data_IF_910161085122
#
_entry.id   IF_910161085122
#
_cell.length_a   1.000
_cell.length_b   1.000
_cell.length_c   1.000
_cell.angle_alpha   90.00
_cell.angle_beta   90.00
_cell.angle_gamma   90.00
#
_symmetry.space_group_name_H-M   'P 1'
#
loop_
_entity.id
_entity.type
_entity.pdbx_description
1 polymer ?
#
# COMPACT_ATOMS: atom_id res chain seq x y z
N UNK A 1 23.67 -1.19 -6.40
CA UNK A 1 22.64 -0.22 -7.51
C UNK A 1 22.54 1.12 -6.71
N UNK A 2 22.81 2.01 -7.59
CA UNK A 2 22.54 3.46 -7.00
C UNK A 2 21.06 3.87 -6.74
N UNK A 3 21.14 4.51 -5.41
CA UNK A 3 19.61 4.90 -5.00
C UNK A 3 18.87 5.69 -5.70
N UNK A 4 17.54 5.89 -5.87
CA UNK A 4 17.05 7.31 -6.79
C UNK A 4 17.72 8.53 -6.78
N UNK A 5 18.14 8.73 -6.20
CA UNK A 5 18.74 10.27 -5.32
C UNK A 5 20.44 10.11 -6.05
N UNK A 6 21.39 9.32 -5.83
CA UNK A 6 22.30 9.06 -5.88
C UNK A 6 22.12 8.64 -8.30
N UNK A 7 21.15 8.59 -8.17
CA UNK A 7 21.13 8.28 -9.84
C UNK A 7 20.94 9.49 -10.79
N UNK A 8 19.99 10.55 -9.84
CA UNK A 8 19.75 12.04 -10.76
C UNK A 8 20.90 12.60 -9.99
N UNK A 9 22.31 12.90 -8.83
CA UNK A 9 22.53 13.55 -8.69
C UNK A 9 23.68 12.91 -9.33
N UNK A 10 24.30 11.57 -10.05
CA UNK A 10 25.47 11.38 -10.99
C UNK A 10 25.11 12.39 -12.13
N UNK A 11 23.46 12.21 -12.30
CA UNK A 11 23.14 13.08 -13.92
C UNK A 11 23.52 14.41 -13.76
N UNK A 12 22.93 14.88 -13.19
CA UNK A 12 23.61 16.15 -12.59
C UNK A 12 24.93 16.69 -12.51
N UNK A 13 25.87 15.86 -12.14
CA UNK A 13 27.23 15.86 -11.96
C UNK A 13 27.76 15.72 -13.71
N UNK A 14 27.29 14.61 -14.10
CA UNK A 14 27.75 14.61 -15.65
C UNK A 14 27.36 15.50 -16.41
N UNK A 15 25.91 16.26 -16.45
CA UNK A 15 25.54 17.39 -17.11
C UNK A 15 26.39 18.55 -16.72
N UNK A 16 26.84 18.92 -15.50
CA UNK A 16 27.33 20.27 -15.33
C UNK A 16 25.79 21.06 -14.74
N UNK A 17 25.28 20.20 -14.47
CA UNK A 17 23.19 21.61 -14.49
C UNK A 17 22.80 21.19 -12.85
N UNK A 18 23.22 22.24 -13.09
CA UNK A 18 22.59 22.37 -11.29
C UNK A 18 20.86 23.50 -11.57
N UNK A 19 20.26 23.22 -12.41
CA UNK A 19 19.05 24.27 -12.78
C UNK A 19 17.86 23.29 -12.12
N UNK A 20 17.02 23.94 -11.43
CA UNK A 20 16.30 22.60 -10.87
C UNK A 20 14.89 22.28 -11.71
N UNK A 21 14.47 23.10 -12.83
CA UNK A 21 13.83 22.73 -13.72
C UNK A 21 14.07 21.65 -14.59
N UNK A 22 15.28 21.86 -15.13
CA UNK A 22 16.02 20.53 -15.87
C UNK A 22 16.31 19.33 -14.55
N UNK A 23 16.25 19.53 -13.35
CA UNK A 23 16.15 18.47 -12.29
C UNK A 23 15.17 18.08 -12.20
N UNK A 24 13.92 18.44 -12.21
CA UNK A 24 12.51 17.85 -12.60
C UNK A 24 12.48 17.10 -13.65
N UNK A 25 12.66 17.40 -14.37
CA UNK A 25 12.72 17.12 -16.20
C UNK A 25 13.23 15.57 -16.09
N UNK A 26 14.52 15.90 -15.58
CA UNK A 26 15.96 14.47 -15.87
C UNK A 26 14.96 13.55 -14.48
N UNK A 27 14.66 13.66 -13.73
CA UNK A 27 13.43 13.14 -12.49
C UNK A 27 12.50 11.85 -13.43
N UNK A 28 12.18 12.97 -14.01
CA UNK A 28 10.82 12.50 -14.83
C UNK A 28 11.58 11.62 -16.00
N UNK A 29 12.38 11.05 -16.65
CA UNK A 29 13.48 10.57 -17.40
C UNK A 29 14.06 9.54 -16.84
N UNK A 30 14.49 9.26 -15.81
CA UNK A 30 15.05 8.37 -15.11
C UNK A 30 13.79 7.46 -14.87
N UNK A 31 12.18 7.95 -14.23
CA UNK A 31 11.55 7.16 -13.82
C UNK A 31 10.66 6.73 -15.36
N UNK A 32 10.96 7.10 -16.58
CA UNK A 32 10.53 6.45 -17.69
C UNK A 32 11.40 5.46 -18.25
N UNK A 33 12.59 5.61 -17.71
CA UNK A 33 13.36 5.08 -18.44
C UNK A 33 13.36 3.60 -17.72
N UNK A 34 13.92 3.64 -16.64
CA UNK A 34 13.37 2.39 -15.35
C UNK A 34 11.90 1.79 -15.92
N UNK A 35 10.74 2.41 -16.08
CA UNK A 35 9.37 1.46 -16.49
C UNK A 35 9.62 1.36 -17.98
N UNK A 36 10.65 1.59 -19.12
CA UNK A 36 10.57 1.17 -19.94
C UNK A 36 11.67 -0.14 -19.90
N UNK A 37 12.77 -0.19 -19.15
CA UNK A 37 13.84 -1.27 -19.19
C UNK A 37 12.96 -2.09 -18.61
N UNK A 38 12.07 -2.02 -17.51
CA UNK A 38 11.45 -3.38 -17.01
C UNK A 38 10.48 -3.97 -17.59
N UNK A 39 9.71 -3.25 -18.54
CA UNK A 39 8.75 -3.55 -19.19
C UNK A 39 9.29 -4.65 -20.50
N UNK A 40 10.52 -4.30 -21.10
CA UNK A 40 11.15 -4.73 -22.07
C UNK A 40 12.09 -5.96 -21.65
N UNK A 41 12.70 -6.01 -20.32
CA UNK A 41 12.71 -7.14 -19.62
C UNK A 41 11.64 -8.27 -18.95
N UNK A 42 10.72 -7.99 -18.81
CA UNK A 42 9.56 -8.85 -18.40
C UNK A 42 9.48 -8.98 -16.98
N UNK A 43 10.45 -7.95 -16.13
CA UNK A 43 10.17 -7.77 -14.77
C UNK A 43 8.86 -7.29 -14.09
N UNK A 44 8.13 -6.78 -14.90
CA UNK A 44 6.82 -5.95 -14.20
C UNK A 44 5.89 -6.04 -13.71
N UNK A 45 6.07 -7.71 -13.63
CA UNK A 45 4.83 -8.27 -12.33
C UNK A 45 5.52 -9.05 -11.41
N UNK A 46 5.67 -8.44 -10.13
CA UNK A 46 5.96 -9.13 -8.87
C UNK A 46 4.56 -9.28 -8.14
N UNK A 47 4.34 -10.30 -7.60
CA UNK A 47 3.55 -10.69 -6.85
C UNK A 47 3.51 -10.49 -5.58
N UNK A 48 3.34 -9.30 -4.99
CA UNK A 48 3.31 -8.88 -3.65
C UNK A 48 2.47 -9.44 -2.62
N UNK A 49 2.38 -9.25 -1.11
CA UNK A 49 1.58 -9.43 0.11
C UNK A 49 1.68 -8.35 0.86
N UNK A 50 0.37 -7.87 1.18
CA UNK A 50 0.16 -7.38 2.17
C UNK A 50 -0.86 -7.47 2.96
N UNK A 51 -0.14 -8.01 4.36
CA UNK A 51 -1.15 -7.69 5.49
C UNK A 51 -1.89 -6.64 5.74
N UNK A 52 -2.89 -6.47 6.47
CA UNK A 52 -4.24 -6.03 7.02
C UNK A 52 -4.35 -6.11 8.35
N UNK A 53 -4.81 -5.84 9.21
CA UNK A 53 -5.29 -6.68 10.67
C UNK A 53 -6.90 -5.68 10.55
N UNK A 54 -7.69 -6.86 10.55
CA UNK A 54 -9.10 -6.62 10.38
C UNK A 54 -9.57 -5.54 11.63
N UNK A 55 -10.65 -4.93 10.99
CA UNK A 55 -11.20 -3.87 12.41
C UNK A 55 -10.27 -2.65 11.91
N UNK A 56 -8.67 -2.77 12.72
CA UNK A 56 -8.46 -1.93 13.33
C UNK A 56 -7.50 -0.92 12.11
N UNK A 57 -7.12 -1.63 10.72
CA UNK A 57 -6.90 -0.84 9.72
C UNK A 57 -7.58 -0.43 8.74
N UNK A 58 -9.08 -0.10 9.41
CA UNK A 58 -9.71 -0.16 8.33
C UNK A 58 -10.07 1.58 8.00
N UNK A 59 -10.48 2.09 6.69
CA UNK A 59 -10.25 3.85 6.53
C UNK A 59 -11.10 3.62 7.60
N UNK A 60 -11.11 5.25 8.18
CA UNK A 60 -11.81 6.30 8.79
C UNK A 60 -13.51 6.86 8.70
N UNK A 61 -14.48 6.19 8.77
CA UNK A 61 -15.84 6.39 8.05
C UNK A 61 -16.46 5.59 7.11
N UNK A 62 -15.55 4.50 7.34
CA UNK A 62 -16.09 3.36 6.32
C UNK A 62 -16.94 2.04 7.24
N UNK A 63 -17.16 1.97 8.81
CA UNK A 63 -17.55 1.27 9.01
C UNK A 63 -16.84 0.00 9.46
N UNK A 64 -15.72 0.26 8.69
CA UNK A 64 -14.97 -1.27 9.08
C UNK A 64 -14.96 -2.16 7.64
N UNK A 65 -15.82 -1.43 6.74
CA UNK A 65 -16.43 -2.04 5.08
C UNK A 65 -14.68 -1.65 4.36
N UNK A 66 -13.90 -0.86 4.52
CA UNK A 66 -13.22 -0.56 3.29
C UNK A 66 -12.11 -0.57 3.86
N UNK A 67 -10.47 -1.31 3.56
CA UNK A 67 -9.18 -1.07 3.59
C UNK A 67 -8.58 -0.53 2.37
N UNK A 68 -7.32 0.73 2.37
CA UNK A 68 -6.66 1.07 1.37
C UNK A 68 -5.66 0.19 1.10
N UNK A 69 -6.02 0.17 -1.19
CA UNK A 69 -5.32 -0.60 -1.35
C UNK A 69 -3.38 -0.24 -1.34
N UNK A 70 -2.66 -1.30 -1.65
CA UNK A 70 -1.28 -0.87 -1.76
C UNK A 70 -0.70 0.25 -3.06
N UNK A 71 -0.05 1.07 -2.53
CA UNK A 71 0.35 2.34 -3.38
C UNK A 71 0.71 1.51 -4.96
N UNK A 72 1.35 0.24 -5.11
CA UNK A 72 1.64 -0.45 -6.13
C UNK A 72 0.59 -1.46 -6.79
N UNK A 73 -0.38 -1.28 -6.12
CA UNK A 73 -1.60 -1.95 -6.66
C UNK A 73 -2.08 -1.99 -7.83
N UNK A 74 -1.85 -3.42 -9.12
CA UNK A 74 -2.56 -3.36 -10.31
C UNK A 74 -3.76 -4.10 -10.30
N UNK A 75 -3.73 -5.51 -9.79
CA UNK A 75 -4.31 -5.69 -9.92
C UNK A 75 -4.74 -7.21 -8.71
N UNK A 76 -5.56 -7.54 -8.36
CA UNK A 76 -6.00 -8.93 -6.59
C UNK A 76 -5.37 -10.14 -7.28
N UNK A 77 -4.91 -10.62 -7.09
CA UNK A 77 -4.55 -11.86 -6.95
C UNK A 77 -5.45 -12.32 -6.44
N UNK A 78 -5.00 -12.10 -4.90
CA UNK A 78 -6.31 -13.41 -4.07
C UNK A 78 -6.09 -12.36 -2.68
N UNK A 79 -7.34 -12.55 -1.93
CA UNK A 79 -7.50 -11.92 -0.60
C UNK A 79 -8.19 -13.27 0.22
N UNK A 80 -7.35 -13.11 1.35
CA UNK A 80 -7.94 -14.72 2.24
C UNK A 80 -7.27 -14.12 3.89
N UNK A 81 -8.20 -14.19 4.52
CA UNK A 81 -8.10 -14.26 5.93
C UNK A 81 -7.68 -15.75 6.72
N UNK A 82 -6.72 -15.24 7.48
CA UNK A 82 -5.86 -16.24 8.35
C UNK A 82 -6.55 -15.82 9.96
N UNK A 83 -7.50 -17.27 9.73
CA UNK A 83 -7.38 -17.82 11.53
C UNK A 83 -6.99 -18.60 12.26
N UNK A 84 -6.31 -18.66 13.34
CA UNK A 84 -5.35 -19.67 13.92
C UNK A 84 -4.38 -19.98 12.61
N UNK A 85 -4.65 -21.55 12.06
CA UNK A 85 -3.97 -22.04 10.53
C UNK A 85 -5.10 -22.24 9.71
N UNK A 86 -5.87 -21.82 9.86
CA UNK A 86 -6.60 -22.01 8.32
C UNK A 86 -6.66 -20.43 7.53
N UNK A 87 -6.39 -20.70 6.47
CA UNK A 87 -6.31 -19.72 5.52
C UNK A 87 -8.02 -20.02 4.94
N UNK A 88 -8.91 -18.35 5.20
CA UNK A 88 -10.45 -18.52 4.19
C UNK A 88 -10.25 -17.34 3.60
N UNK A 89 -10.66 -17.96 1.82
CA UNK A 89 -9.86 -17.35 0.94
C UNK A 89 -11.53 -16.33 0.40
N UNK A 90 -11.63 -15.57 0.00
CA UNK A 90 -12.51 -14.76 -0.52
C UNK A 90 -12.62 -14.55 -1.86
N UNK A 91 -14.44 -14.45 -2.02
CA UNK A 91 -14.80 -14.39 -3.36
C UNK A 91 -14.39 -12.88 -4.48
N UNK A 92 -14.05 -12.77 -5.47
CA UNK A 92 -13.82 -11.46 -6.20
C UNK A 92 -14.71 -11.14 -6.99
N UNK A 93 -15.71 -10.21 -6.10
CA UNK A 93 -17.14 -9.62 -7.47
C UNK A 93 -15.86 -8.61 -7.80
N UNK A 94 -16.50 -8.91 -9.72
CA UNK A 94 -16.21 -7.95 -10.23
C UNK A 94 -17.52 -6.55 -10.93
N UNK A 95 -18.75 -7.22 -10.53
CA UNK A 95 -20.08 -6.66 -10.80
C UNK A 95 -20.59 -5.66 -9.88
N UNK A 96 -20.40 -4.53 -10.10
CA UNK A 96 -20.80 -3.37 -9.50
C UNK A 96 -22.52 -3.23 -8.83
N UNK A 97 -23.25 -4.16 -9.60
CA UNK A 97 -25.18 -4.18 -9.33
C UNK A 97 -24.58 -4.98 -8.35
N UNK A 98 -24.38 -6.55 -8.46
CA UNK A 98 -24.38 -7.75 -7.58
C UNK A 98 -23.27 -7.11 -6.33
N UNK A 99 -22.78 -6.19 -6.13
CA UNK A 99 -21.76 -5.79 -5.19
C UNK A 99 -22.88 -4.53 -4.13
N UNK A 100 -23.91 -3.99 -4.84
CA UNK A 100 -23.99 -2.81 -4.73
C UNK A 100 -25.93 -3.51 -3.92
N UNK A 101 -26.16 -4.99 -4.41
CA UNK A 101 -27.42 -5.53 -4.26
C UNK A 101 -26.91 -6.14 -2.93
N UNK A 102 -25.95 -6.60 -2.57
CA UNK A 102 -25.53 -7.56 -1.28
C UNK A 102 -25.23 -6.73 -0.31
N UNK A 103 -24.67 -5.49 -0.45
CA UNK A 103 -24.06 -4.54 0.24
C UNK A 103 -25.28 -3.70 0.95
N UNK A 104 -26.71 -3.68 -0.17
CA UNK A 104 -27.92 -2.36 0.58
C UNK A 104 -28.66 -3.77 0.92
N UNK A 105 -28.88 -4.56 0.98
CA UNK A 105 -29.66 -5.95 1.77
C UNK A 105 -29.45 -6.14 2.77
N UNK A 106 -28.36 -6.17 3.38
CA UNK A 106 -27.43 -7.14 4.65
C UNK A 106 -27.18 -6.04 5.36
N UNK A 107 -27.62 -4.75 5.70
CA UNK A 107 -26.78 -3.86 7.04
C UNK A 107 -27.36 -4.91 8.20
N UNK A 108 -26.01 -5.36 8.84
CA UNK A 108 -25.67 -6.15 10.15
C UNK A 108 -25.20 -7.10 10.14
N UNK A 109 -24.98 -7.99 8.93
CA UNK A 109 -23.87 -9.49 8.70
C UNK A 109 -22.87 -9.07 9.10
N UNK A 110 -22.26 -9.91 10.47
CA UNK A 110 -20.96 -9.95 10.93
C UNK A 110 -20.47 -11.25 10.85
N UNK A 111 -19.07 -11.44 10.56
CA UNK A 111 -18.13 -12.28 10.35
C UNK A 111 -17.04 -12.41 10.93
N UNK A 112 -15.94 -13.54 11.44
CA UNK A 112 -14.97 -13.10 11.73
C UNK A 112 -14.11 -13.19 10.27
N UNK A 113 -14.46 -13.49 9.36
CA UNK A 113 -13.85 -13.83 8.16
C UNK A 113 -14.82 -13.24 7.14
N UNK A 114 -14.17 -12.37 5.94
CA UNK A 114 -15.14 -11.79 4.79
C UNK A 114 -14.99 -12.85 4.13
N UNK A 115 -16.07 -13.06 3.01
CA UNK A 115 -16.44 -14.06 1.55
C UNK A 115 -16.29 -13.48 0.51
N UNK A 116 -16.53 -12.39 0.42
CA UNK A 116 -16.90 -11.53 -0.43
C UNK A 116 -15.82 -9.88 -0.62
N UNK A 117 -15.15 -9.91 -1.56
CA UNK A 117 -14.29 -8.67 -2.12
C UNK A 117 -14.58 -8.09 -3.48
N UNK A 118 -14.62 -6.51 -3.35
CA UNK A 118 -14.93 -5.55 -3.98
C UNK A 118 -13.70 -4.35 -4.34
N UNK A 119 -12.99 -4.29 -5.53
CA UNK A 119 -11.93 -3.43 -5.71
C UNK A 119 -13.13 -2.27 -6.32
N UNK A 120 -13.06 -0.97 -5.37
CA UNK A 120 -13.09 -0.04 -6.12
C UNK A 120 -12.05 1.54 -5.90
N UNK A 121 -11.96 1.47 -6.94
CA UNK A 121 -10.57 2.97 -7.31
C UNK A 121 -9.71 2.80 -6.32
N UNK A 122 -9.39 3.41 -5.18
CA UNK A 122 -8.28 2.90 -4.18
C UNK A 122 -8.42 2.03 -2.77
N UNK A 123 -9.60 1.48 -3.05
CA UNK A 123 -9.98 0.96 -1.77
C UNK A 123 -10.21 -0.47 -1.98
N UNK A 124 -10.03 -1.73 -1.41
CA UNK A 124 -11.11 -2.52 -1.40
C UNK A 124 -12.02 -2.58 -0.26
N UNK A 125 -13.46 -3.20 -1.03
CA UNK A 125 -14.58 -3.35 -0.04
C UNK A 125 -14.75 -5.20 0.41
N UNK A 126 -14.97 -5.35 1.59
CA UNK A 126 -15.19 -6.53 2.08
C UNK A 126 -16.31 -6.56 2.60
N UNK A 127 -17.15 -7.73 2.47
CA UNK A 127 -18.28 -8.09 2.98
C UNK A 127 -18.38 -9.91 3.52
N UNK A 128 -18.92 -10.32 4.43
CA UNK A 128 -19.17 -9.48 5.92
C UNK A 128 -18.55 -8.49 6.64
N UNK A 129 -19.13 -7.53 7.31
CA UNK A 129 -18.70 -6.64 7.93
C UNK A 129 -17.49 -7.56 9.26
N UNK A 130 -16.27 -7.45 9.28
CA UNK A 130 -15.83 -7.57 10.09
C UNK A 130 -15.83 -7.48 11.67
N UNK A 131 -16.04 -8.37 12.74
CA UNK A 131 -17.01 -8.05 14.06
C UNK A 131 -15.88 -6.83 14.79
N UNK A 132 -16.02 -6.10 15.39
CA UNK A 132 -14.81 -4.82 16.38
C UNK A 132 -14.52 -5.52 17.35
N UNK A 133 -14.18 -6.83 17.65
CA UNK A 133 -13.25 -7.69 18.29
C UNK A 133 -12.71 -8.29 17.78
N UNK A 134 -12.87 -8.73 15.98
CA UNK A 134 -11.90 -9.68 15.22
C UNK A 134 -10.48 -8.70 15.23
N UNK A 135 -9.70 -9.17 15.82
CA UNK A 135 -8.10 -8.75 14.96
C UNK A 135 -7.14 -10.03 14.10
N UNK A 136 -7.99 -10.40 13.42
CA UNK A 136 -7.58 -12.00 12.19
C UNK A 136 -6.63 -10.80 11.46
N UNK A 137 -5.82 -11.33 11.01
CA UNK A 137 -5.31 -10.90 10.02
C UNK A 137 -5.28 -11.33 8.22
N UNK A 138 -5.51 -10.01 7.64
CA UNK A 138 -6.09 -10.29 6.20
C UNK A 138 -5.10 -10.34 4.85
N UNK A 139 -4.66 -10.70 4.04
CA UNK A 139 -3.62 -11.00 2.88
C UNK A 139 -4.09 -10.87 1.39
N UNK A 140 -3.54 -9.59 1.16
CA UNK A 140 -3.59 -8.98 -0.14
C UNK A 140 -2.93 -9.73 -0.79
N UNK A 141 -2.56 -10.89 -1.99
CA UNK A 141 -1.67 -10.69 -2.73
C UNK A 141 -1.82 -10.32 -3.99
N UNK A 142 -1.47 -9.30 -4.67
CA UNK A 142 -1.75 -8.74 -5.95
C UNK A 142 -0.62 -8.46 -6.37
N UNK A 143 -1.12 -8.56 -7.92
CA UNK A 143 -0.03 -7.68 -8.86
C UNK A 143 0.53 -6.57 -8.61
N UNK A 144 1.88 -6.06 -8.06
CA UNK A 144 2.06 -4.93 -8.14
C UNK A 144 3.11 -4.48 -9.62
N UNK A 145 3.22 -3.12 -9.42
CA UNK A 145 3.67 -2.25 -10.42
C UNK A 145 4.51 -1.89 -9.77
N UNK A 146 6.12 -1.46 -10.55
CA UNK A 146 7.19 -0.53 -9.80
C UNK A 146 6.43 0.71 -8.99
N UNK A 147 6.97 0.46 -7.57
CA UNK A 147 6.57 1.88 -7.41
C UNK A 147 7.18 3.44 -7.66
N UNK A 148 6.72 4.22 -8.22
CA UNK A 148 6.86 5.50 -8.51
C UNK A 148 8.03 6.23 -7.45
N UNK A 149 9.47 6.15 -8.17
CA UNK A 149 10.12 7.05 -7.36
C UNK A 149 9.98 8.17 -7.41
N UNK A 150 9.62 8.74 -6.43
CA UNK A 150 9.05 10.23 -6.41
C UNK A 150 10.23 11.19 -5.29
N UNK A 151 10.51 10.67 -4.54
CA UNK A 151 10.90 10.95 -3.22
C UNK A 151 12.12 10.68 -3.21
N UNK A 152 13.23 12.16 -2.47
CA UNK A 152 14.62 12.06 -2.03
C UNK A 152 14.83 11.18 -0.85
N UNK A 153 16.38 10.34 -1.41
CA UNK A 153 16.60 9.99 0.04
C UNK A 153 16.13 10.80 1.58
N UNK A 154 15.46 10.19 2.31
CA UNK A 154 14.92 10.97 3.73
C UNK A 154 16.60 11.16 4.98
N UNK A 155 16.77 12.43 4.68
CA UNK A 155 18.31 12.62 5.15
C UNK A 155 17.88 13.51 6.64
N UNK A 156 17.00 14.05 6.71
CA UNK A 156 16.31 15.27 7.84
C UNK A 156 15.70 14.66 8.71
N UNK A 157 15.56 15.27 10.13
CA UNK A 157 15.35 14.52 11.53
C UNK A 157 15.80 13.22 12.21
N UNK A 158 14.99 13.01 13.12
CA UNK A 158 15.53 11.88 14.21
C UNK A 158 14.29 11.12 14.78
N UNK A 159 14.41 10.01 14.60
CA UNK A 159 13.65 9.24 16.04
C UNK A 159 14.14 9.18 17.20
N UNK A 160 12.86 9.99 18.03
CA UNK A 160 13.22 10.71 19.16
C UNK A 160 12.56 9.51 20.15
N UNK A 161 11.73 8.83 19.88
CA UNK A 161 11.03 7.54 20.49
C UNK A 161 10.99 6.65 19.73
N UNK A 162 11.24 5.28 19.46
CA UNK A 162 11.51 3.79 19.14
C UNK A 162 11.41 2.98 20.48
N UNK A 163 9.89 3.13 21.76
CA UNK A 163 10.24 2.19 22.65
C UNK A 163 9.96 0.69 22.16
N UNK A 164 10.60 -0.51 22.81
CA UNK A 164 10.57 -1.32 22.26
C UNK A 164 9.27 -2.28 22.62
N UNK A 165 8.72 -2.96 21.53
CA UNK A 165 6.95 -2.91 21.69
C UNK A 165 6.01 -1.96 21.26
N UNK A 166 6.49 -0.63 21.28
CA UNK A 166 5.95 0.67 20.50
C UNK A 166 5.46 0.53 19.56
N UNK A 167 4.59 0.65 19.40
CA UNK A 167 3.37 1.25 17.84
C UNK A 167 3.80 2.46 17.65
N UNK A 168 4.64 3.43 18.54
CA UNK A 168 4.45 5.02 18.10
C UNK A 168 5.89 5.47 17.83
N UNK A 169 6.47 5.95 16.60
CA UNK A 169 7.38 6.79 16.65
C UNK A 169 7.08 7.84 16.48
N UNK A 170 7.48 8.93 17.29
CA UNK A 170 7.62 10.14 17.22
C UNK A 170 9.12 10.83 16.95
N UNK A 171 9.45 12.28 15.97
CA UNK A 171 10.71 12.46 15.68
C UNK A 171 10.51 14.14 16.05
N UNK A 172 11.34 14.12 16.09
CA UNK A 172 12.02 15.77 15.69
C UNK A 172 12.34 16.16 14.76
N UNK A 173 11.91 17.52 14.20
CA UNK A 173 12.43 17.96 13.02
C UNK A 173 11.75 17.10 11.30
N UNK A 174 10.97 16.11 12.02
CA UNK A 174 10.35 15.48 10.67
C UNK A 174 9.50 15.70 9.81
N UNK A 175 8.98 15.82 8.81
CA UNK A 175 8.20 15.89 7.55
C UNK A 175 7.28 14.62 7.87
N UNK A 176 7.55 13.91 8.55
CA UNK A 176 6.52 12.90 9.00
C UNK A 176 4.84 13.24 8.77
N UNK A 177 4.26 12.22 7.97
CA UNK A 177 2.79 12.38 7.96
C UNK A 177 1.93 11.30 8.02
N UNK A 178 0.87 10.94 8.52
CA UNK A 178 0.43 10.50 8.76
C UNK A 178 -0.08 9.34 7.65
N UNK A 179 0.32 9.90 6.07
CA UNK A 179 -0.07 9.05 5.13
C UNK A 179 1.24 8.24 5.10
N UNK A 180 2.46 8.47 5.57
CA UNK A 180 3.38 7.58 5.63
C UNK A 180 3.64 6.20 5.99
N UNK A 181 2.97 6.27 7.09
CA UNK A 181 2.77 5.16 8.19
C UNK A 181 2.03 4.38 7.09
N UNK A 182 3.04 2.96 7.16
CA UNK A 182 2.81 1.89 6.38
C UNK A 182 3.26 1.55 4.69
N UNK A 183 3.42 2.89 4.33
CA UNK A 183 4.07 3.01 3.00
C UNK A 183 5.65 3.59 2.96
N UNK A 184 6.21 4.44 3.90
CA UNK A 184 7.97 4.78 4.39
C UNK A 184 8.06 4.17 5.41
N UNK A 185 7.32 4.50 6.61
CA UNK A 185 7.57 3.29 7.77
C UNK A 185 7.24 2.23 8.26
N UNK A 186 7.38 1.26 8.51
CA UNK A 186 6.79 0.62 9.25
C UNK A 186 7.41 -0.45 10.50
N UNK A 187 6.43 -0.58 11.65
CA UNK A 187 6.95 -0.92 12.79
C UNK A 187 6.35 -2.66 12.98
N UNK A 188 7.40 -3.14 13.14
CA UNK A 188 6.52 -4.45 13.72
C UNK A 188 6.85 -4.53 14.95
N UNK A 189 5.79 -5.17 15.85
CA UNK A 189 5.62 -5.68 17.01
C UNK A 189 6.98 -7.08 17.57
#
# INVERSE_FOLDING_TARGET
MLSYQGSYELAQSLASDSDSTNLTLLKSFIKIGTKKLQAQLGLYITAEERSIVMYTDTITGTSGLAYYLPENFKSLTEFFTTIGTVQHPTELIQDIELWRGISSNTTGSTSSYPQLVFVKNDRIEVWPLPTSSDTNTSTIRYEAIEKDLTQADYATGTITTLANGGTAVTGAGTTWTSAMVGRHFRIDA
#
